data_IF_505802120035
#
_entry.id   IF_505802120035
#
_cell.length_a   1.000
_cell.length_b   1.000
_cell.length_c   1.000
_cell.angle_alpha   90.00
_cell.angle_beta   90.00
_cell.angle_gamma   90.00
#
_symmetry.space_group_name_H-M   'P 1'
#
loop_
_entity.id
_entity.type
_entity.pdbx_description
1 polymer ?
#
# COMPACT_ATOMS: atom_id res chain seq x y z
N UNK A 1 1.08 -39.48 22.94
CA UNK A 1 0.82 -40.16 21.88
C UNK A 1 2.26 -40.02 20.92
N UNK A 2 2.76 -41.40 20.67
CA UNK A 2 4.53 -41.68 20.14
C UNK A 2 3.82 -41.63 18.61
N UNK A 3 4.77 -40.65 17.68
CA UNK A 3 5.01 -40.64 16.12
C UNK A 3 6.56 -40.72 16.26
N UNK A 4 6.61 -42.04 15.42
CA UNK A 4 8.51 -42.26 15.24
C UNK A 4 8.60 -41.71 13.33
N UNK A 5 9.51 -41.01 13.69
CA UNK A 5 10.26 -40.32 12.61
C UNK A 5 10.89 -41.52 11.95
N UNK A 6 10.46 -41.81 10.67
CA UNK A 6 10.96 -42.73 9.89
C UNK A 6 11.93 -42.00 8.86
N UNK A 7 13.40 -41.87 8.77
CA UNK A 7 14.29 -41.55 8.12
C UNK A 7 14.09 -42.25 6.44
N UNK A 8 13.89 -41.31 5.56
CA UNK A 8 13.93 -42.30 4.42
C UNK A 8 14.84 -41.31 3.32
N UNK A 9 16.06 -43.05 3.10
CA UNK A 9 17.28 -42.38 2.09
C UNK A 9 16.66 -42.21 0.73
N UNK A 10 16.66 -41.03 0.07
CA UNK A 10 16.30 -40.96 -1.14
C UNK A 10 17.80 -41.30 -2.28
N UNK A 11 18.21 -42.41 -2.79
CA UNK A 11 19.34 -42.36 -3.56
C UNK A 11 19.07 -41.33 -5.23
N UNK A 12 20.36 -41.00 -5.28
CA UNK A 12 20.51 -40.21 -6.59
C UNK A 12 20.64 -41.11 -7.96
N UNK A 13 20.42 -40.92 -8.69
CA UNK A 13 19.82 -41.41 -10.06
C UNK A 13 20.26 -40.60 -11.17
N UNK A 14 21.81 -40.06 -11.79
CA UNK A 14 22.04 -40.08 -13.21
C UNK A 14 21.42 -40.59 -14.26
N UNK A 15 21.44 -40.43 -15.14
CA UNK A 15 21.18 -40.88 -16.57
C UNK A 15 21.41 -39.69 -17.27
N UNK A 16 22.65 -39.86 -18.24
CA UNK A 16 22.92 -39.07 -19.36
C UNK A 16 22.40 -39.72 -20.67
N UNK A 17 21.98 -38.61 -21.09
CA UNK A 17 21.29 -39.19 -22.74
C UNK A 17 21.47 -38.51 -23.65
N UNK A 18 22.23 -39.02 -24.75
CA UNK A 18 23.27 -37.86 -25.58
C UNK A 18 22.47 -37.29 -26.73
N UNK A 19 22.31 -36.46 -26.93
CA UNK A 19 22.32 -36.14 -29.10
C UNK A 19 21.57 -36.29 -29.69
N UNK A 20 20.56 -35.66 -30.86
CA UNK A 20 20.21 -35.57 -31.98
C UNK A 20 20.28 -34.23 -32.36
N UNK A 21 20.93 -33.83 -33.43
CA UNK A 21 20.87 -33.18 -34.28
C UNK A 21 20.21 -33.14 -35.43
N UNK A 22 19.33 -32.68 -35.94
CA UNK A 22 18.45 -32.60 -37.27
C UNK A 22 18.56 -31.15 -37.60
N UNK A 23 19.27 -31.15 -39.32
CA UNK A 23 18.76 -30.46 -40.36
C UNK A 23 18.02 -30.04 -41.18
N UNK A 24 18.16 -28.95 -41.68
CA UNK A 24 17.75 -28.19 -42.84
C UNK A 24 16.41 -28.12 -43.26
N UNK A 25 15.83 -26.98 -43.38
CA UNK A 25 14.62 -26.95 -43.97
C UNK A 25 14.37 -25.43 -44.67
N UNK A 26 15.63 -25.18 -46.11
CA UNK A 26 15.05 -23.80 -46.72
C UNK A 26 13.76 -23.91 -47.17
N UNK A 27 12.87 -22.64 -47.78
CA UNK A 27 11.95 -22.48 -48.14
C UNK A 27 11.45 -21.17 -48.28
N UNK A 28 11.89 -20.93 -49.83
CA UNK A 28 11.57 -19.79 -50.72
C UNK A 28 10.32 -19.81 -51.64
N UNK A 29 9.48 -18.82 -51.34
CA UNK A 29 8.47 -18.45 -52.45
C UNK A 29 7.77 -17.42 -51.93
N UNK A 30 7.33 -16.31 -52.51
CA UNK A 30 7.24 -15.98 -53.53
C UNK A 30 5.87 -15.46 -54.01
N UNK A 31 5.64 -14.42 -53.77
CA UNK A 31 3.69 -14.34 -54.11
C UNK A 31 3.57 -12.92 -54.19
N UNK A 32 4.33 -11.94 -55.71
CA UNK A 32 3.36 -10.78 -55.78
C UNK A 32 1.95 -10.71 -56.15
N UNK A 33 1.32 -10.04 -55.55
CA UNK A 33 -0.11 -9.73 -55.85
C UNK A 33 -0.79 -8.57 -56.29
N UNK A 34 -0.31 -7.86 -57.32
CA UNK A 34 -0.93 -6.46 -57.87
C UNK A 34 -2.44 -7.22 -58.30
N UNK A 35 -3.41 -6.20 -57.40
CA UNK A 35 -4.73 -6.11 -57.93
C UNK A 35 -5.52 -4.63 -57.90
N UNK A 36 -5.56 -4.11 -59.19
CA UNK A 36 -6.36 -2.69 -59.66
C UNK A 36 -7.43 -3.35 -59.67
N UNK A 37 -8.33 -2.48 -59.54
CA UNK A 37 -9.96 -1.84 -60.33
C UNK A 37 -11.10 -2.09 -58.88
N UNK A 38 -12.19 -1.16 -58.55
CA UNK A 38 -12.87 0.08 -59.96
C UNK A 38 -13.38 0.78 -59.20
N UNK A 39 -13.88 1.89 -59.75
CA UNK A 39 -14.54 2.78 -59.63
C UNK A 39 -16.19 2.72 -59.44
N UNK A 40 -16.81 3.42 -58.42
CA UNK A 40 -18.41 3.37 -58.44
C UNK A 40 -18.85 4.48 -58.08
N UNK A 41 -19.22 5.69 -58.40
CA UNK A 41 -19.92 6.75 -58.70
C UNK A 41 -21.61 6.87 -57.91
N UNK A 42 -21.58 7.68 -57.26
CA UNK A 42 -22.93 8.51 -57.20
C UNK A 42 -23.98 7.66 -56.82
N UNK A 43 -25.20 8.73 -55.78
CA UNK A 43 -26.44 8.26 -55.35
C UNK A 43 -26.82 9.53 -54.59
N UNK A 44 -27.05 10.71 -54.88
CA UNK A 44 -28.13 11.80 -54.56
C UNK A 44 -28.95 10.91 -53.71
N UNK A 45 -29.88 11.86 -53.14
CA UNK A 45 -31.37 12.16 -52.76
C UNK A 45 -32.23 11.46 -51.56
N UNK A 46 -32.84 12.52 -50.76
CA UNK A 46 -33.61 12.11 -49.96
C UNK A 46 -34.38 12.93 -48.51
N UNK A 47 -34.81 14.17 -49.28
CA UNK A 47 -35.06 15.35 -47.77
C UNK A 47 -36.25 14.52 -47.57
N UNK A 48 -36.55 14.53 -45.96
CA UNK A 48 -37.90 14.46 -45.67
C UNK A 48 -38.14 15.64 -44.43
N UNK A 49 -38.78 16.46 -44.86
CA UNK A 49 -39.35 17.75 -44.05
C UNK A 49 -40.90 16.94 -42.78
N UNK A 50 -40.90 17.11 -41.64
CA UNK A 50 -41.78 16.65 -40.77
C UNK A 50 -41.97 17.21 -39.35
N UNK A 51 -42.29 18.54 -39.21
CA UNK A 51 -42.47 19.19 -38.09
C UNK A 51 -43.67 18.47 -37.36
N UNK A 52 -43.77 18.30 -36.07
CA UNK A 52 -44.73 18.73 -35.01
C UNK A 52 -44.50 18.93 -33.55
N UNK A 53 -44.36 20.18 -33.16
CA UNK A 53 -44.68 20.39 -32.53
C UNK A 53 -45.21 20.23 -30.62
N UNK A 54 -44.95 20.64 -29.98
CA UNK A 54 -45.34 21.48 -28.19
C UNK A 54 -44.25 21.02 -27.30
N UNK A 55 -44.17 22.25 -26.97
CA UNK A 55 -44.43 22.86 -25.51
C UNK A 55 -44.19 22.46 -24.03
N UNK A 56 -43.54 23.40 -23.81
CA UNK A 56 -42.89 23.24 -22.14
C UNK A 56 -42.10 24.57 -21.83
N UNK A 57 -42.40 25.94 -21.89
CA UNK A 57 -41.51 27.09 -21.42
C UNK A 57 -41.71 27.12 -20.03
N UNK A 58 -41.02 27.91 -19.14
CA UNK A 58 -40.69 28.50 -18.23
C UNK A 58 -39.42 28.72 -17.48
N UNK A 59 -39.09 29.61 -17.47
CA UNK A 59 -38.58 30.81 -16.06
C UNK A 59 -37.92 30.23 -15.29
N UNK A 60 -37.18 30.66 -14.40
CA UNK A 60 -35.93 31.44 -14.62
C UNK A 60 -35.51 32.29 -13.26
N UNK A 61 -34.48 32.95 -12.96
CA UNK A 61 -33.51 34.00 -11.71
C UNK A 61 -33.19 32.65 -11.38
N UNK A 62 -31.60 33.06 -10.08
CA UNK A 62 -31.17 34.43 -10.17
C UNK A 62 -29.74 34.57 -9.46
N UNK A 63 -29.30 35.47 -10.06
CA UNK A 63 -27.58 35.80 -9.83
C UNK A 63 -27.70 36.15 -8.48
N UNK A 64 -26.79 35.47 -7.39
CA UNK A 64 -26.78 36.40 -5.82
C UNK A 64 -25.31 36.08 -5.51
N UNK A 65 -24.80 37.45 -5.86
CA UNK A 65 -23.40 37.80 -5.22
C UNK A 65 -23.51 37.80 -3.76
N UNK A 66 -22.17 37.41 -3.10
CA UNK A 66 -22.28 37.42 -1.42
C UNK A 66 -20.71 37.89 -1.15
N UNK A 67 -20.58 39.39 -1.63
CA UNK A 67 -19.10 40.20 -1.05
C UNK A 67 -19.15 39.96 0.63
N UNK A 68 -18.67 39.33 1.14
CA UNK A 68 -18.68 39.67 2.72
C UNK A 68 -17.34 39.87 3.33
N UNK A 69 -17.27 41.48 3.19
CA UNK A 69 -16.00 42.07 3.80
C UNK A 69 -16.05 41.66 5.41
N UNK A 70 -14.95 40.98 5.61
CA UNK A 70 -14.72 41.34 7.33
C UNK A 70 -13.37 42.22 7.72
N UNK A 71 -13.52 43.03 7.65
CA UNK A 71 -12.04 44.30 8.08
C UNK A 71 -12.57 44.71 9.21
N UNK A 72 -11.77 43.51 10.30
CA UNK A 72 -11.52 43.40 11.71
C UNK A 72 -9.74 43.67 12.27
N UNK A 73 -9.18 44.61 12.13
CA UNK A 73 -8.12 45.57 12.73
C UNK A 73 -7.95 45.53 13.57
N UNK A 74 -7.11 44.73 14.47
CA UNK A 74 -6.11 45.07 16.15
C UNK A 74 -4.83 45.14 15.80
N UNK A 75 -4.37 45.55 15.58
CA UNK A 75 -2.53 45.77 15.70
C UNK A 75 -2.45 45.59 17.66
N UNK A 76 -2.06 44.68 17.76
CA UNK A 76 -1.38 44.14 19.38
C UNK A 76 0.21 45.03 18.87
N UNK A 77 1.05 45.91 19.53
CA UNK A 77 1.71 46.22 19.03
C UNK A 77 2.83 46.16 20.46
N UNK A 78 4.23 45.45 20.24
CA UNK A 78 4.78 45.29 21.33
C UNK A 78 4.78 45.70 22.74
N UNK A 79 4.94 45.32 23.89
CA UNK A 79 5.06 45.87 25.12
C UNK A 79 6.99 45.39 25.12
N UNK A 80 7.32 47.04 25.25
CA UNK A 80 8.87 46.92 25.99
C UNK A 80 9.12 46.42 27.34
N UNK A 81 10.60 46.17 27.11
CA UNK A 81 11.35 46.18 28.41
C UNK A 81 11.21 47.64 29.38
N UNK A 82 11.16 47.21 30.42
CA UNK A 82 10.57 48.56 31.79
C UNK A 82 12.03 48.05 33.01
N UNK A 83 13.09 48.79 32.80
CA UNK A 83 13.90 49.05 34.28
C UNK A 83 13.30 49.76 34.72
N UNK A 84 13.06 49.62 36.41
CA UNK A 84 12.88 50.37 37.38
C UNK A 84 13.71 50.00 38.82
N UNK A 85 14.91 50.99 38.73
CA UNK A 85 15.47 51.60 39.67
C UNK A 85 14.82 52.21 40.35
N UNK A 86 14.86 52.07 41.63
CA UNK A 86 14.57 53.55 42.59
C UNK A 86 13.65 54.66 43.00
N UNK A 87 13.19 54.70 43.83
CA UNK A 87 13.10 54.57 45.49
C UNK A 87 12.78 56.27 45.73
N UNK A 88 11.98 56.19 47.06
CA UNK A 88 11.73 56.61 48.23
C UNK A 88 10.80 56.58 49.06
N UNK A 89 11.23 56.73 50.45
CA UNK A 89 10.99 57.04 51.75
C UNK A 89 10.01 56.95 51.79
N UNK A 90 8.98 56.12 53.02
CA UNK A 90 8.64 56.33 54.26
C UNK A 90 8.98 55.54 55.31
N UNK A 91 9.24 56.28 56.40
CA UNK A 91 9.08 55.40 57.73
C UNK A 91 8.21 55.23 58.28
N UNK A 92 8.02 53.50 58.45
CA UNK A 92 7.18 52.85 59.00
C UNK A 92 8.02 52.21 60.16
N UNK A 93 7.56 52.10 61.55
CA UNK A 93 7.75 51.77 62.83
C UNK A 93 7.83 50.70 63.00
N UNK A 94 8.34 49.64 63.86
CA UNK A 94 8.64 48.45 64.29
C UNK A 94 7.37 47.71 63.67
N UNK A 95 7.62 47.13 62.92
CA UNK A 95 7.55 45.80 62.92
C UNK A 95 8.51 44.81 63.09
N UNK A 96 8.62 43.77 64.30
CA UNK A 96 9.87 43.07 64.27
C UNK A 96 9.64 41.67 62.92
N UNK A 97 11.43 42.41 62.32
CA UNK A 97 11.87 41.55 61.61
C UNK A 97 12.33 40.04 62.10
N UNK A 98 11.13 39.42 61.97
CA UNK A 98 10.59 37.60 61.65
C UNK A 98 11.59 37.09 60.75
N UNK A 99 13.00 36.86 60.97
CA UNK A 99 13.56 36.44 60.09
C UNK A 99 12.99 34.83 59.13
N UNK A 100 12.43 35.40 58.06
CA UNK A 100 11.44 34.47 57.20
C UNK A 100 12.97 33.61 56.49
N UNK A 101 13.19 32.43 56.98
CA UNK A 101 14.77 31.72 56.16
C UNK A 101 13.55 31.05 55.47
N UNK A 102 13.56 31.42 54.53
CA UNK A 102 12.74 30.35 53.50
C UNK A 102 13.84 29.12 53.19
N UNK A 103 13.78 28.21 53.30
CA UNK A 103 14.25 27.30 53.14
C UNK A 103 13.46 26.48 52.42
N UNK A 104 13.11 26.34 50.77
CA UNK A 104 13.45 25.52 50.12
C UNK A 104 13.78 24.19 50.65
N UNK A 105 12.86 23.58 51.42
CA UNK A 105 13.48 22.41 51.32
C UNK A 105 13.75 21.49 50.17
N UNK A 106 15.13 20.89 50.00
CA UNK A 106 15.53 20.69 48.85
C UNK A 106 14.38 20.67 47.86
N UNK A 107 14.03 20.90 47.03
CA UNK A 107 13.32 20.68 45.62
C UNK A 107 13.86 19.02 45.34
N UNK A 108 12.96 18.09 46.04
CA UNK A 108 13.47 17.06 45.74
C UNK A 108 12.85 17.25 44.44
N UNK A 109 13.15 17.32 43.15
CA UNK A 109 13.20 16.76 41.52
C UNK A 109 12.50 15.38 41.81
N UNK A 110 11.02 15.06 41.57
CA UNK A 110 10.38 13.94 41.93
C UNK A 110 10.96 13.15 41.10
N UNK A 111 11.24 12.05 41.64
CA UNK A 111 12.32 10.83 40.95
C UNK A 111 11.23 10.71 40.00
N UNK A 112 11.24 10.97 38.74
CA UNK A 112 10.63 10.97 37.71
C UNK A 112 9.50 10.08 36.86
N UNK A 113 10.13 8.68 37.73
CA UNK A 113 10.34 7.37 36.85
C UNK A 113 9.48 6.25 37.59
N UNK A 114 8.44 6.17 37.45
CA UNK A 114 7.74 5.07 37.86
C UNK A 114 7.96 4.49 36.13
N UNK A 115 7.79 2.74 36.26
CA UNK A 115 7.62 1.92 35.27
C UNK A 115 6.62 2.39 34.10
N UNK A 116 6.93 2.54 33.45
CA UNK A 116 5.96 2.88 31.97
C UNK A 116 5.69 1.98 30.95
N UNK A 117 4.87 1.06 31.20
CA UNK A 117 4.33 0.14 30.15
C UNK A 117 3.20 0.91 29.15
N UNK A 118 3.19 0.25 28.12
CA UNK A 118 2.56 0.87 26.68
C UNK A 118 2.08 -0.62 25.84
N UNK A 119 1.28 -0.75 25.61
CA UNK A 119 0.76 -1.52 24.75
C UNK A 119 1.10 -1.23 23.37
N UNK A 120 2.46 -2.33 22.37
CA UNK A 120 3.05 -1.93 21.33
C UNK A 120 1.80 -2.56 20.29
N UNK A 121 0.90 -2.03 19.85
CA UNK A 121 -0.07 -2.16 18.96
C UNK A 121 0.38 -2.22 17.27
N UNK A 122 0.11 -3.62 17.11
CA UNK A 122 0.96 -3.49 15.59
C UNK A 122 -0.27 -2.46 14.89
N UNK A 123 0.39 -1.84 13.96
CA UNK A 123 -0.83 -0.88 13.21
C UNK A 123 -1.35 -1.93 12.51
N UNK A 124 -2.73 -1.76 12.35
CA UNK A 124 -3.73 -2.46 11.38
C UNK A 124 -3.29 -1.93 10.02
N UNK A 125 -3.35 -3.00 9.05
CA UNK A 125 -2.80 -3.12 7.78
C UNK A 125 -4.74 -2.90 7.11
N UNK A 126 -4.04 -1.85 5.63
CA UNK A 126 -5.13 -1.51 4.95
C UNK A 126 -4.56 -1.66 3.45
N UNK A 127 -5.24 -2.50 2.79
CA UNK A 127 -4.65 -3.14 1.89
C UNK A 127 -5.83 -2.37 0.19
N UNK A 128 -4.72 -1.47 -0.38
CA UNK A 128 -5.56 -1.04 -1.66
C UNK A 128 -5.39 -1.43 -2.85
N UNK A 129 -6.22 -2.63 -3.43
CA UNK A 129 -6.28 -3.35 -4.48
C UNK A 129 -6.26 -2.40 -6.02
N UNK A 130 -5.20 -2.10 -6.06
CA UNK A 130 -5.70 -1.65 -7.71
C UNK A 130 -5.33 -2.89 -9.17
N UNK A 131 -6.35 -2.68 -9.52
CA UNK A 131 -7.20 -3.91 -10.49
C UNK A 131 -6.91 -3.82 -11.87
N UNK A 132 -6.27 -4.24 -12.81
CA UNK A 132 -6.51 -4.16 -14.03
C UNK A 132 -7.15 -4.61 -14.79
N UNK A 133 -8.23 -3.77 -15.53
CA UNK A 133 -9.71 -4.10 -15.98
C UNK A 133 -9.55 -4.19 -17.80
N UNK A 134 -8.31 -4.06 -17.88
CA UNK A 134 -8.20 -3.74 -19.38
C UNK A 134 -8.48 -5.16 -20.13
N UNK A 135 -9.02 -5.03 -21.90
CA UNK A 135 -9.36 -5.34 -22.25
C UNK A 135 -8.14 -7.19 -22.87
N UNK A 136 -6.93 -6.88 -22.57
CA UNK A 136 -5.87 -7.80 -22.25
C UNK A 136 -6.41 -9.15 -20.97
N UNK A 137 -7.03 -8.59 -20.30
CA UNK A 137 -7.33 -9.48 -18.71
C UNK A 137 -8.78 -10.74 -19.32
N UNK A 138 -9.19 -10.75 -20.43
CA UNK A 138 -10.68 -11.36 -20.79
C UNK A 138 -10.03 -12.18 -21.82
N UNK A 139 -9.12 -12.00 -22.61
CA UNK A 139 -8.86 -12.57 -24.37
C UNK A 139 -8.32 -13.46 -24.14
N UNK A 140 -7.17 -13.85 -23.02
CA UNK A 140 -6.31 -14.82 -22.73
C UNK A 140 -6.46 -15.72 -21.63
N UNK A 141 -6.34 -17.15 -21.95
CA UNK A 141 -7.07 -18.19 -21.29
C UNK A 141 -5.66 -18.59 -19.98
N UNK A 142 -6.14 -19.10 -19.00
CA UNK A 142 -5.42 -19.87 -17.97
C UNK A 142 -6.10 -20.92 -18.23
N UNK A 143 -5.24 -22.50 -17.92
CA UNK A 143 -6.17 -23.45 -17.00
C UNK A 143 -6.31 -23.25 -16.12
N UNK A 144 -7.45 -23.18 -15.62
CA UNK A 144 -7.55 -23.47 -13.72
C UNK A 144 -6.89 -25.02 -13.27
N UNK A 145 -5.83 -24.85 -12.47
CA UNK A 145 -5.13 -26.47 -11.88
C UNK A 145 -5.97 -26.98 -11.43
N UNK A 146 -7.12 -26.21 -10.37
CA UNK A 146 -7.77 -26.73 -9.45
C UNK A 146 -9.04 -27.44 -10.42
N UNK A 147 -9.65 -26.93 -11.39
CA UNK A 147 -11.23 -27.59 -12.18
C UNK A 147 -10.87 -27.57 -13.19
N UNK A 148 -9.24 -27.67 -14.07
CA UNK A 148 -9.10 -28.25 -15.71
C UNK A 148 -9.54 -27.13 -16.67
N UNK A 149 -10.18 -26.54 -15.97
CA UNK A 149 -10.91 -24.63 -16.85
C UNK A 149 -10.40 -24.46 -17.11
N UNK A 150 -10.96 -23.83 -18.89
CA UNK A 150 -10.39 -22.82 -18.85
C UNK A 150 -10.85 -20.97 -18.38
N UNK A 151 -10.12 -20.56 -17.78
CA UNK A 151 -10.33 -19.58 -17.11
C UNK A 151 -9.70 -18.19 -17.49
N UNK A 152 -10.66 -16.82 -17.78
CA UNK A 152 -9.46 -15.24 -18.19
C UNK A 152 -8.98 -15.09 -17.03
N UNK A 153 -8.46 -14.44 -17.15
CA UNK A 153 -6.72 -13.76 -16.19
C UNK A 153 -7.93 -12.77 -15.39
N UNK A 154 -9.06 -11.95 -15.47
CA UNK A 154 -10.22 -11.66 -14.84
C UNK A 154 -10.51 -12.29 -14.03
N UNK A 155 -11.25 -13.96 -14.57
CA UNK A 155 -11.97 -14.34 -13.80
C UNK A 155 -10.70 -14.89 -12.77
N UNK A 156 -9.53 -15.39 -12.63
CA UNK A 156 -8.19 -15.85 -12.26
C UNK A 156 -8.40 -14.76 -11.18
N UNK A 157 -8.17 -13.58 -11.31
CA UNK A 157 -7.93 -12.24 -10.26
C UNK A 157 -8.60 -12.36 -9.35
N UNK A 158 -10.20 -12.29 -9.85
CA UNK A 158 -11.47 -11.94 -9.30
C UNK A 158 -11.83 -13.25 -8.51
N UNK A 159 -11.42 -14.55 -8.82
CA UNK A 159 -11.63 -15.74 -7.56
C UNK A 159 -10.71 -15.71 -6.58
N UNK A 160 -9.31 -14.97 -7.11
CA UNK A 160 -8.21 -15.14 -5.94
C UNK A 160 -8.54 -14.08 -4.92
N UNK A 161 -9.41 -12.72 -5.41
CA UNK A 161 -9.67 -11.74 -4.01
C UNK A 161 -10.54 -12.16 -3.40
N UNK A 162 -11.36 -12.63 -4.19
CA UNK A 162 -12.64 -13.71 -3.49
C UNK A 162 -12.33 -14.49 -2.32
N UNK A 163 -11.31 -15.23 -2.56
CA UNK A 163 -10.92 -16.53 -1.98
C UNK A 163 -9.83 -15.51 -0.25
N UNK A 164 -9.68 -14.48 -0.85
CA UNK A 164 -8.96 -13.69 0.54
C UNK A 164 -9.80 -13.10 1.15
N UNK A 165 -10.74 -11.66 0.50
CA UNK A 165 -11.78 -11.44 1.26
C UNK A 165 -12.71 -12.38 2.03
N UNK A 166 -13.07 -13.38 1.46
CA UNK A 166 -13.91 -14.22 2.24
C UNK A 166 -13.41 -14.88 3.25
N UNK A 167 -12.20 -14.97 3.19
CA UNK A 167 -11.85 -16.14 4.02
C UNK A 167 -11.12 -15.25 5.82
N UNK A 168 -11.51 -15.87 6.76
CA UNK A 168 -11.39 -15.66 8.39
C UNK A 168 -10.56 -15.52 8.77
N UNK A 169 -9.29 -15.50 7.40
CA UNK A 169 -7.55 -15.21 8.17
C UNK A 169 -7.71 -13.35 7.90
N UNK A 170 -8.69 -12.95 7.04
CA UNK A 170 -8.78 -11.87 6.46
C UNK A 170 -9.76 -10.96 7.85
N UNK A 171 -10.32 -11.53 8.69
CA UNK A 171 -11.21 -10.72 9.80
C UNK A 171 -10.31 -9.71 10.38
N UNK A 172 -10.93 -8.27 10.08
CA UNK A 172 -10.07 -7.34 10.70
C UNK A 172 -9.61 -6.52 9.88
N UNK A 173 -9.04 -6.82 8.31
CA UNK A 173 -8.10 -6.17 7.45
C UNK A 173 -9.01 -4.65 7.03
N UNK A 174 -8.79 -3.75 6.26
CA UNK A 174 -9.04 -3.24 5.94
C UNK A 174 -9.09 -3.23 4.10
N UNK A 175 -9.62 -3.68 3.07
CA UNK A 175 -9.44 -3.21 1.56
C UNK A 175 -10.63 -2.06 0.94
N UNK A 176 -9.58 -1.55 -0.07
CA UNK A 176 -10.54 -0.69 -0.96
C UNK A 176 -10.10 -1.08 -1.91
N UNK A 177 -11.03 -1.16 -3.41
CA UNK A 177 -10.68 -1.78 -4.34
C UNK A 177 -11.28 -0.19 -5.32
N UNK A 178 -10.18 -0.21 -6.37
CA UNK A 178 -10.15 0.35 -7.93
C UNK A 178 -9.65 -0.38 -9.01
N UNK A 179 -10.07 0.33 -9.99
CA UNK A 179 -9.97 -0.37 -11.59
C UNK A 179 -9.27 0.40 -12.66
N UNK A 180 -8.52 0.17 -13.05
CA UNK A 180 -7.80 0.82 -14.30
C UNK A 180 -8.00 0.30 -15.46
N UNK A 181 -8.07 0.81 -16.88
CA UNK A 181 -8.20 0.90 -17.72
C UNK A 181 -8.61 1.95 -18.72
N UNK A 182 -8.41 1.94 -20.02
CA UNK A 182 -9.17 2.54 -21.05
C UNK A 182 -8.13 4.01 -21.64
N UNK A 183 -8.44 4.43 -22.46
CA UNK A 183 -7.43 5.85 -23.13
C UNK A 183 -7.80 6.98 -21.65
N UNK A 184 -8.65 7.02 -20.69
CA UNK A 184 -8.76 8.61 -20.03
C UNK A 184 -7.19 8.55 -19.07
N UNK A 185 -6.88 9.34 -19.68
CA UNK A 185 -5.65 10.22 -18.59
C UNK A 185 -5.64 11.59 -17.96
N UNK A 186 -7.05 11.76 -17.56
CA UNK A 186 -7.13 12.56 -15.99
C UNK A 186 -5.95 12.02 -15.45
N UNK A 187 -5.32 13.18 -14.38
CA UNK A 187 -4.79 12.82 -13.38
C UNK A 187 -5.67 13.01 -11.92
N UNK A 188 -5.41 12.12 -11.22
CA UNK A 188 -6.00 11.60 -10.11
C UNK A 188 -7.38 10.82 -10.74
N UNK A 189 -7.48 10.19 -11.78
CA UNK A 189 -8.96 9.40 -11.78
C UNK A 189 -8.78 8.42 -10.85
N UNK A 190 -7.77 8.17 -10.95
CA UNK A 190 -7.83 6.56 -9.51
C UNK A 190 -7.45 7.30 -8.37
N UNK A 191 -7.56 8.58 -8.05
CA UNK A 191 -7.16 8.87 -6.48
C UNK A 191 -8.75 8.39 -5.55
N UNK A 192 -9.56 8.25 -6.34
CA UNK A 192 -11.11 8.08 -5.20
C UNK A 192 -11.06 6.09 -5.73
N UNK A 193 -10.98 5.49 -4.94
CA UNK A 193 -11.62 4.16 -4.93
C UNK A 193 -12.66 3.67 -5.54
N UNK A 194 -13.31 2.84 -6.60
CA UNK A 194 -14.43 2.33 -7.03
C UNK A 194 -15.22 2.26 -5.96
N UNK A 195 -14.63 1.15 -4.55
CA UNK A 195 -15.29 0.63 -3.79
C UNK A 195 -13.92 1.41 -2.49
N UNK A 196 -14.79 2.33 -1.64
CA UNK A 196 -13.74 2.93 -0.55
C UNK A 196 -13.21 1.62 0.29
N UNK A 197 -12.40 2.07 1.39
CA UNK A 197 -11.82 1.11 2.33
C UNK A 197 -12.67 1.24 3.45
N UNK A 198 -12.68 -0.05 3.78
CA UNK A 198 -13.57 -0.81 4.42
C UNK A 198 -13.06 -2.01 5.50
N UNK A 199 -13.37 -2.60 6.73
CA UNK A 199 -13.00 -3.34 7.28
C UNK A 199 -13.96 -5.08 6.83
N UNK A 200 -13.19 -6.00 6.67
CA UNK A 200 -13.39 -6.84 6.78
C UNK A 200 -13.69 -7.92 7.36
N UNK A 201 -14.95 -8.58 7.75
CA UNK A 201 -15.61 -9.35 8.84
C UNK A 201 -14.89 -10.87 8.27
N UNK A 202 -14.17 -11.32 8.24
CA UNK A 202 -13.48 -12.61 7.60
C UNK A 202 -14.47 -13.46 6.71
N UNK A 203 -16.07 -13.24 5.81
CA UNK A 203 -17.03 -13.97 6.02
C UNK A 203 -17.20 -13.51 4.60
N UNK A 204 -18.49 -14.00 4.01
CA UNK A 204 -19.25 -13.68 2.55
C UNK A 204 -20.25 -12.74 2.79
N UNK A 205 -19.92 -11.85 4.11
CA UNK A 205 -20.86 -10.62 3.93
C UNK A 205 -20.34 -9.31 4.17
N UNK A 206 -20.51 -8.39 4.41
CA UNK A 206 -20.18 -6.98 5.30
C UNK A 206 -19.46 -6.61 3.73
N UNK A 207 -18.26 -6.18 4.00
CA UNK A 207 -17.75 -5.49 3.34
C UNK A 207 -16.47 -6.52 1.92
N UNK A 208 -16.81 -7.57 2.46
CA UNK A 208 -15.70 -8.71 1.43
C UNK A 208 -16.99 -8.42 0.26
N UNK A 209 -18.98 -9.53 0.81
CA UNK A 209 -19.30 -8.91 -0.20
C UNK A 209 -19.66 -7.55 -1.00
N UNK A 210 -19.63 -6.50 -0.58
CA UNK A 210 -19.06 -5.67 -1.10
C UNK A 210 -17.88 -5.19 -2.58
N UNK A 211 -16.85 -5.96 -2.13
CA UNK A 211 -15.66 -6.17 -2.64
C UNK A 211 -15.88 -7.11 -3.69
N UNK A 212 -16.83 -7.60 -3.70
CA UNK A 212 -17.16 -9.18 -4.51
C UNK A 212 -18.33 -8.46 -5.57
N UNK A 213 -18.93 -7.83 -5.00
CA UNK A 213 -20.33 -7.29 -6.00
C UNK A 213 -19.37 -6.50 -6.91
N UNK A 214 -18.65 -5.37 -6.66
CA UNK A 214 -17.30 -4.43 -7.56
C UNK A 214 -17.01 -4.95 -8.50
N UNK A 215 -16.98 -6.18 -8.69
CA UNK A 215 -16.51 -6.88 -9.64
C UNK A 215 -17.57 -7.01 -11.06
N UNK A 216 -18.38 -7.03 -10.56
CA UNK A 216 -19.52 -7.26 -11.23
C UNK A 216 -20.70 -6.29 -11.39
N UNK A 217 -20.88 -5.02 -10.71
CA UNK A 217 -21.32 -3.74 -10.86
C UNK A 217 -20.93 -3.15 -12.06
N UNK A 218 -20.15 -3.31 -12.88
CA UNK A 218 -20.21 -2.41 -14.33
C UNK A 218 -20.12 -3.36 -15.06
N UNK A 219 -21.31 -3.41 -16.17
CA UNK A 219 -21.85 -4.04 -17.17
C UNK A 219 -20.79 -4.02 -18.27
N UNK A 220 -20.10 -3.44 -18.02
CA UNK A 220 -18.15 -3.44 -19.20
C UNK A 220 -17.82 -4.67 -18.68
N UNK A 221 -18.42 -5.71 -19.22
CA UNK A 221 -16.63 -6.75 -19.22
C UNK A 221 -16.12 -6.35 -20.18
N UNK A 222 -14.93 -6.19 -19.34
CA UNK A 222 -13.29 -5.89 -20.55
C UNK A 222 -13.66 -6.65 -21.65
N UNK A 223 -13.84 -5.91 -22.96
CA UNK A 223 -13.96 -6.51 -24.18
C UNK A 223 -15.34 -7.11 -24.76
N UNK A 224 -16.24 -7.25 -23.47
CA UNK A 224 -17.64 -6.96 -24.59
C UNK A 224 -18.06 -6.42 -25.76
N UNK A 225 -18.07 -7.00 -26.61
CA UNK A 225 -18.80 -6.23 -28.01
C UNK A 225 -17.68 -5.49 -29.01
N UNK A 226 -16.68 -6.01 -28.85
CA UNK A 226 -15.68 -5.47 -29.96
C UNK A 226 -15.09 -3.89 -29.45
N UNK A 227 -14.85 -3.07 -28.40
CA UNK A 227 -15.25 -2.10 -28.06
C UNK A 227 -13.23 -1.85 -27.80
N UNK A 228 -12.96 -1.04 -28.65
CA UNK A 228 -11.54 -0.78 -28.23
C UNK A 228 -10.96 -0.08 -27.74
N UNK A 229 -12.33 0.69 -26.46
CA UNK A 229 -11.53 1.84 -25.81
C UNK A 229 -11.59 0.97 -24.45
N UNK A 230 -11.59 -0.22 -24.26
CA UNK A 230 -11.11 -1.16 -23.46
C UNK A 230 -9.41 -2.10 -23.37
N UNK A 231 -8.71 -1.71 -24.62
CA UNK A 231 -7.73 -2.58 -25.29
C UNK A 231 -6.65 -1.70 -24.13
N UNK A 232 -6.74 -0.64 -23.71
CA UNK A 232 -5.48 -0.07 -22.98
C UNK A 232 -5.51 -0.42 -21.64
N UNK A 233 -4.27 -0.45 -20.59
CA UNK A 233 -3.70 -0.51 -19.35
C UNK A 233 -2.72 0.93 -19.35
N UNK A 234 -3.93 1.55 -18.45
CA UNK A 234 -2.84 2.57 -18.15
C UNK A 234 -2.09 2.62 -16.79
N UNK A 235 -1.09 1.97 -17.01
CA UNK A 235 -0.61 0.72 -15.50
C UNK A 235 0.25 2.17 -14.52
N UNK A 236 0.30 3.35 -15.43
CA UNK A 236 1.28 4.34 -14.43
C UNK A 236 0.31 5.18 -13.83
N UNK A 237 -0.88 5.23 -14.45
CA UNK A 237 -1.77 6.02 -13.97
C UNK A 237 -2.76 5.24 -12.59
N UNK A 238 -2.62 4.02 -12.93
CA UNK A 238 -3.62 3.18 -12.11
C UNK A 238 -2.73 3.61 -10.53
N UNK A 239 -0.81 2.90 -10.71
CA UNK A 239 -0.32 3.59 -9.55
C UNK A 239 -0.78 4.41 -8.95
N UNK A 240 -0.37 5.86 -9.84
CA UNK A 240 -0.62 7.22 -9.48
C UNK A 240 -1.77 7.17 -8.14
N UNK A 241 -2.59 6.89 -9.23
CA UNK A 241 -4.01 6.59 -8.03
C UNK A 241 -3.74 6.13 -6.52
N UNK A 242 -3.26 4.71 -6.57
CA UNK A 242 -3.37 4.14 -5.17
C UNK A 242 -2.27 4.50 -4.45
N UNK A 243 -1.33 5.01 -4.83
CA UNK A 243 0.02 5.76 -4.04
C UNK A 243 -0.21 6.93 -3.35
N UNK A 244 -1.26 7.77 -4.21
CA UNK A 244 -1.78 9.02 -4.05
C UNK A 244 -3.08 8.71 -3.31
N UNK A 245 -3.63 7.97 -2.90
CA UNK A 245 -4.75 7.53 -2.14
C UNK A 245 -3.69 6.91 -0.74
N UNK A 246 -2.94 5.86 -0.62
CA UNK A 246 -2.36 5.49 0.80
C UNK A 246 -1.91 6.60 1.48
N UNK A 247 -1.11 7.58 0.62
CA UNK A 247 -0.79 8.81 1.40
C UNK A 247 -1.67 9.41 2.07
N UNK A 248 -2.48 9.52 1.02
CA UNK A 248 -3.78 10.52 1.90
C UNK A 248 -4.57 9.46 3.27
N UNK A 249 -4.80 8.34 2.92
CA UNK A 249 -5.10 7.51 3.91
C UNK A 249 -4.58 7.42 5.56
N UNK A 250 -3.10 7.24 5.05
CA UNK A 250 -2.27 7.89 6.16
C UNK A 250 -2.38 8.55 7.11
N UNK A 251 -2.26 9.44 6.17
CA UNK A 251 -2.35 11.59 6.53
C UNK A 251 -3.87 11.36 7.72
N UNK A 252 -4.66 10.50 7.26
CA UNK A 252 -6.33 10.70 7.66
C UNK A 252 -6.18 9.74 9.14
N UNK A 253 -5.48 8.41 9.13
CA UNK A 253 -5.57 7.89 9.86
C UNK A 253 -4.52 7.13 10.75
N UNK A 254 -4.12 8.25 11.57
CA UNK A 254 -3.26 7.72 12.36
C UNK A 254 -3.08 6.68 13.13
N UNK A 255 -2.05 5.21 13.08
CA UNK A 255 -2.04 4.36 13.95
C UNK A 255 -2.36 3.62 12.65
N UNK A 256 -2.68 3.84 11.27
CA UNK A 256 -3.10 2.26 10.27
C UNK A 256 -1.80 2.53 9.65
N UNK A 257 -1.45 1.36 8.63
CA UNK A 257 -0.50 1.69 7.51
C UNK A 257 -1.12 1.02 6.37
N UNK A 258 -1.11 1.61 4.99
CA UNK A 258 -1.45 1.66 3.97
C UNK A 258 -0.66 1.17 2.96
N UNK A 259 -0.67 -0.09 2.34
CA UNK A 259 -0.14 -0.78 1.35
C UNK A 259 -0.96 -0.70 -0.42
N UNK A 260 -0.41 -0.62 -1.13
CA UNK A 260 -0.57 -0.35 -2.64
C UNK A 260 -0.36 -1.92 -3.18
N UNK A 261 -1.29 -3.23 -3.83
CA UNK A 261 -1.62 -4.10 -4.52
C UNK A 261 -1.45 -3.59 -6.15
N UNK A 262 -1.17 -3.56 -6.53
CA UNK A 262 -1.07 -3.91 -8.30
C UNK A 262 -1.15 -5.21 -9.01
N UNK A 263 -2.10 -5.20 -9.83
CA UNK A 263 -2.85 -6.57 -10.37
C UNK A 263 -2.86 -6.20 -11.28
N UNK A 264 -1.95 -6.84 -12.53
CA UNK A 264 -1.49 -6.72 -13.98
C UNK A 264 -1.35 -8.21 -14.79
N UNK A 265 -1.62 -8.34 -16.17
CA UNK A 265 -1.23 -9.55 -16.53
C UNK A 265 0.06 -8.09 -17.69
N UNK A 266 0.25 -7.37 -17.12
CA UNK A 266 1.70 -6.59 -17.23
C UNK A 266 2.16 -5.80 -18.61
N UNK A 267 1.32 -6.02 -19.37
CA UNK A 267 1.37 -5.10 -21.12
C UNK A 267 0.65 -4.00 -21.07
N UNK A 268 1.63 -2.90 -20.20
CA UNK A 268 1.44 -1.18 -20.42
C UNK A 268 1.72 -1.14 -21.87
N UNK A 269 0.51 -0.69 -22.29
CA UNK A 269 0.59 0.00 -24.10
C UNK A 269 1.20 1.03 -23.78
N UNK A 270 2.65 1.42 -24.11
CA UNK A 270 3.35 2.44 -24.47
C UNK A 270 4.80 2.14 -24.57
N UNK A 271 5.34 0.59 -24.17
CA UNK A 271 6.47 0.12 -24.88
C UNK A 271 7.11 0.12 -25.87
N UNK A 272 5.33 0.38 -26.74
CA UNK A 272 5.99 -1.10 -28.19
C UNK A 272 5.94 0.39 -29.35
N UNK A 273 6.71 1.93 -28.95
CA UNK A 273 7.64 2.17 -29.71
C UNK A 273 6.37 3.06 -30.96
N UNK A 274 5.31 3.28 -30.86
CA UNK A 274 4.39 3.51 -31.64
C UNK A 274 3.82 5.02 -31.10
N UNK A 275 3.77 5.95 -31.44
CA UNK A 275 3.46 7.45 -31.05
C UNK A 275 2.25 7.31 -31.87
N UNK A 276 1.08 7.02 -32.30
CA UNK A 276 0.11 6.57 -32.50
C UNK A 276 -1.16 6.89 -31.51
N UNK A 277 -1.48 7.77 -31.63
CA UNK A 277 -2.35 8.33 -31.36
C UNK A 277 -3.49 7.87 -30.05
N UNK A 278 -3.20 7.02 -29.23
CA UNK A 278 -3.88 6.41 -27.69
C UNK A 278 -2.47 5.89 -26.93
N UNK A 279 -2.82 6.64 -25.61
CA UNK A 279 -2.65 6.71 -24.50
C UNK A 279 -1.32 7.92 -24.03
N UNK A 280 -1.63 8.13 -22.74
CA UNK A 280 -1.02 9.23 -21.91
C UNK A 280 0.18 9.87 -22.65
N UNK A 281 -0.11 11.28 -23.14
CA UNK A 281 0.99 11.87 -23.69
C UNK A 281 1.37 12.85 -22.51
N UNK A 282 2.46 13.52 -22.42
CA UNK A 282 2.87 14.71 -21.68
C UNK A 282 1.84 16.03 -21.57
N UNK A 283 1.14 16.03 -22.63
CA UNK A 283 0.32 17.30 -22.60
C UNK A 283 -0.96 16.59 -21.89
N UNK A 284 -1.03 15.71 -21.73
CA UNK A 284 -2.37 14.93 -20.55
C UNK A 284 -1.75 15.67 -19.34
N UNK A 285 -0.54 15.91 -18.97
CA UNK A 285 -0.24 15.80 -17.54
C UNK A 285 0.67 17.40 -17.57
N UNK A 286 -0.38 18.40 -17.82
CA UNK A 286 0.85 19.54 -17.99
C UNK A 286 0.80 20.19 -16.48
N UNK A 287 2.00 20.38 -16.22
CA UNK A 287 3.20 20.65 -15.12
C UNK A 287 3.86 19.16 -14.63
N UNK A 288 3.56 18.70 -14.98
CA UNK A 288 4.62 17.96 -14.72
C UNK A 288 5.47 17.01 -15.52
N UNK A 289 6.96 17.65 -15.81
CA UNK A 289 7.45 17.91 -17.30
C UNK A 289 8.30 16.70 -17.56
N UNK A 290 8.08 15.42 -16.58
CA UNK A 290 8.61 14.07 -17.14
C UNK A 290 6.89 13.11 -16.69
N UNK A 291 6.91 12.60 -17.54
CA UNK A 291 5.73 11.32 -17.04
C UNK A 291 6.01 10.50 -15.73
N UNK A 292 5.11 11.01 -14.66
CA UNK A 292 5.78 10.42 -13.67
C UNK A 292 5.85 8.58 -13.90
N UNK A 293 6.90 8.39 -14.10
CA UNK A 293 7.67 6.96 -14.06
C UNK A 293 6.81 6.23 -12.96
N UNK A 294 6.25 5.29 -12.95
CA UNK A 294 5.69 4.32 -12.14
C UNK A 294 6.12 4.31 -10.70
N UNK A 295 8.37 3.85 -11.00
CA UNK A 295 8.63 3.99 -10.18
C UNK A 295 8.79 4.66 -9.52
N UNK A 296 9.23 5.75 -10.40
CA UNK A 296 9.38 6.82 -9.32
C UNK A 296 8.24 7.55 -8.05
N UNK A 297 7.07 7.28 -8.53
CA UNK A 297 6.11 7.58 -7.62
C UNK A 297 5.60 6.44 -6.46
N UNK A 298 6.38 5.45 -6.99
CA UNK A 298 6.20 4.03 -5.72
C UNK A 298 7.60 4.39 -4.84
N UNK A 299 8.16 5.18 -5.47
CA UNK A 299 9.91 5.27 -4.72
C UNK A 299 8.96 6.63 -3.74
N UNK A 300 8.59 7.62 -3.98
CA UNK A 300 8.46 8.82 -3.24
C UNK A 300 7.54 7.57 -2.16
N UNK A 301 6.28 7.24 -2.84
CA UNK A 301 5.03 6.84 -1.58
C UNK A 301 6.00 5.91 -0.28
N UNK A 302 7.11 5.27 -0.79
CA UNK A 302 7.79 4.10 -0.10
C UNK A 302 8.68 5.07 1.07
N UNK A 303 9.40 6.31 0.36
CA UNK A 303 9.88 6.88 1.11
C UNK A 303 9.16 7.58 2.52
N UNK A 304 7.87 7.28 2.47
CA UNK A 304 6.96 8.37 3.18
C UNK A 304 6.20 6.45 4.31
N UNK A 305 6.58 5.32 3.84
CA UNK A 305 6.50 4.30 4.63
C UNK A 305 5.52 3.63 3.64
N UNK A 306 4.83 3.66 2.55
CA UNK A 306 3.73 2.97 1.74
C UNK A 306 4.22 1.82 1.14
N UNK A 307 4.59 0.71 1.27
CA UNK A 307 4.75 -0.77 0.61
C UNK A 307 4.03 -0.42 -0.98
N UNK A 308 4.50 -0.95 -1.64
CA UNK A 308 3.63 -1.33 -3.06
C UNK A 308 4.30 -2.26 -3.67
N UNK A 309 3.31 -3.59 -3.48
CA UNK A 309 3.26 -4.87 -3.92
C UNK A 309 2.80 -5.06 -5.84
N UNK A 310 3.84 -5.88 -6.35
CA UNK A 310 3.38 -5.77 -7.89
C UNK A 310 3.39 -7.20 -7.86
N UNK A 311 1.80 -7.60 -8.59
CA UNK A 311 1.14 -8.98 -8.88
C UNK A 311 1.45 -9.15 -10.33
N UNK A 312 1.98 -10.31 -11.06
CA UNK A 312 1.49 -10.30 -12.53
C UNK A 312 1.98 -11.62 -12.78
N UNK A 313 0.50 -11.81 -13.86
CA UNK A 313 -0.41 -12.90 -14.59
C UNK A 313 0.29 -13.13 -15.68
N UNK A 314 0.10 -14.43 -15.86
CA UNK A 314 0.58 -14.52 -17.62
C UNK A 314 0.55 -13.41 -18.24
N UNK A 315 2.06 -13.37 -19.28
CA UNK A 315 1.81 -12.52 -20.18
C UNK A 315 2.16 -11.29 -19.47
N UNK A 316 3.01 -10.80 -18.10
CA UNK A 316 3.36 -9.54 -17.67
C UNK A 316 5.19 -9.59 -18.18
N UNK A 317 5.17 -7.88 -18.34
CA UNK A 317 6.04 -7.88 -18.50
C UNK A 317 7.32 -7.87 -16.73
N UNK A 318 7.19 -8.88 -16.39
CA UNK A 318 7.89 -9.10 -14.83
C UNK A 318 9.05 -8.41 -15.07
N UNK A 319 9.82 -7.88 -16.14
CA UNK A 319 11.08 -7.16 -15.60
C UNK A 319 10.57 -5.62 -14.86
N UNK A 320 9.51 -5.44 -15.57
CA UNK A 320 8.89 -4.09 -15.05
C UNK A 320 8.18 -3.99 -13.61
N UNK A 321 7.62 -5.50 -13.42
CA UNK A 321 7.14 -5.46 -12.28
C UNK A 321 8.01 -5.87 -11.21
N UNK A 322 8.99 -6.57 -11.48
CA UNK A 322 10.38 -6.61 -10.40
C UNK A 322 11.13 -4.84 -10.46
N UNK A 323 10.86 -4.12 -11.23
CA UNK A 323 11.24 -2.87 -10.52
C UNK A 323 10.20 -1.52 -9.96
N UNK A 324 9.03 -2.18 -9.88
CA UNK A 324 7.97 -1.55 -9.45
C UNK A 324 7.88 -2.37 -7.98
N UNK A 325 8.41 -3.26 -7.48
CA UNK A 325 8.49 -4.19 -6.25
C UNK A 325 9.59 -3.36 -5.29
N UNK A 326 10.63 -3.58 -6.63
CA UNK A 326 12.15 -3.16 -5.65
C UNK A 326 11.77 -1.31 -5.32
N UNK A 327 11.22 -0.46 -6.21
CA UNK A 327 10.63 0.52 -6.10
C UNK A 327 10.09 0.88 -4.32
N UNK A 328 9.31 -0.28 -4.50
CA UNK A 328 7.92 0.08 -3.22
C UNK A 328 8.40 -0.40 -2.04
N UNK A 329 9.61 -0.84 -2.31
CA UNK A 329 10.35 -1.75 -0.95
C UNK A 329 9.52 -3.30 -0.54
N UNK A 330 8.84 -3.75 -1.49
CA UNK A 330 8.07 -5.06 -1.30
C UNK A 330 8.80 -6.19 -1.70
N UNK A 331 8.36 -7.39 -1.47
CA UNK A 331 9.15 -8.77 -1.63
C UNK A 331 8.15 -10.05 -1.45
N UNK A 332 7.69 -10.23 -2.45
CA UNK A 332 6.39 -11.37 -2.72
C UNK A 332 7.85 -13.01 -2.25
N UNK A 333 8.85 -12.82 -2.60
CA UNK A 333 9.13 -14.38 -2.60
C UNK A 333 10.56 -14.38 -1.59
N UNK A 334 10.05 -14.34 -0.52
CA UNK A 334 11.39 -14.18 0.56
C UNK A 334 12.31 -15.15 0.64
N UNK A 335 12.18 -16.40 -0.17
CA UNK A 335 13.45 -17.08 -0.23
C UNK A 335 13.81 -16.77 -1.62
N UNK A 336 13.64 -16.13 -2.30
CA UNK A 336 14.20 -15.71 -4.02
C UNK A 336 14.79 -13.87 -3.73
N UNK A 337 16.04 -13.54 -3.82
CA UNK A 337 16.40 -12.86 -3.50
C UNK A 337 16.36 -11.57 -4.86
N UNK A 338 16.14 -12.80 -6.22
CA UNK A 338 16.20 -12.27 -7.63
C UNK A 338 14.58 -11.81 -7.99
N UNK A 339 13.78 -11.69 -7.27
CA UNK A 339 12.09 -11.31 -7.66
C UNK A 339 11.13 -10.96 -6.46
N UNK A 340 11.17 -9.81 -6.45
CA UNK A 340 10.37 -9.25 -5.67
C UNK A 340 8.67 -9.21 -5.83
N UNK A 341 8.62 -9.13 -7.08
CA UNK A 341 6.99 -8.98 -7.82
C UNK A 341 6.13 -10.85 -6.83
N UNK A 342 5.45 -10.55 -7.13
CA UNK A 342 4.54 -11.64 -7.09
C UNK A 342 3.88 -12.26 -8.23
N UNK A 343 4.52 -14.05 -8.29
CA UNK A 343 4.22 -14.47 -9.47
C UNK A 343 2.68 -15.23 -9.58
N UNK A 344 1.57 -14.63 -9.72
CA UNK A 344 -0.05 -15.60 -9.96
C UNK A 344 0.19 -16.13 -11.24
N UNK A 345 0.64 -16.64 -12.04
CA UNK A 345 0.56 -17.02 -13.11
C UNK A 345 0.12 -18.56 -13.16
N UNK A 346 0.01 -18.86 -11.84
CA UNK A 346 -0.61 -20.33 -11.79
C UNK A 346 -1.92 -20.75 -11.74
N UNK A 347 -2.61 -19.66 -11.06
CA UNK A 347 -4.34 -19.49 -11.26
C UNK A 347 -4.64 -18.99 -10.01
N UNK A 348 -5.89 -18.87 -9.68
CA UNK A 348 -6.46 -18.41 -8.39
C UNK A 348 -5.94 -18.80 -7.08
N UNK A 349 -5.43 -20.03 -6.88
CA UNK A 349 -4.82 -20.47 -5.84
C UNK A 349 -3.50 -19.61 -4.79
N UNK A 350 -2.74 -19.49 -6.52
CA UNK A 350 -1.68 -18.26 -6.67
C UNK A 350 -1.63 -17.13 -6.32
N UNK A 351 -3.14 -16.61 -6.16
CA UNK A 351 -3.27 -15.27 -5.98
C UNK A 351 -3.08 -14.64 -4.40
N UNK A 352 -4.46 -16.09 -3.60
CA UNK A 352 -4.78 -16.01 -2.43
C UNK A 352 -3.50 -16.30 -1.55
N UNK A 353 -2.48 -17.28 -2.09
CA UNK A 353 -1.08 -17.31 -1.57
C UNK A 353 -0.20 -15.98 -1.43
N UNK A 354 -0.30 -15.67 -2.60
CA UNK A 354 0.50 -13.92 -3.06
C UNK A 354 -0.30 -13.07 -1.69
N UNK A 355 -1.81 -12.96 -1.84
CA UNK A 355 -2.08 -11.95 -0.90
C UNK A 355 -1.66 -12.45 0.88
N UNK A 356 -1.96 -13.51 1.09
CA UNK A 356 -1.75 -14.11 2.62
C UNK A 356 -0.12 -14.33 2.50
N UNK A 357 0.78 -14.25 1.82
CA UNK A 357 2.16 -13.98 1.85
C UNK A 357 2.29 -12.14 2.02
N UNK A 358 1.71 -10.88 1.37
CA UNK A 358 1.41 -9.84 1.65
C UNK A 358 0.93 -9.42 2.72
N UNK A 359 -0.13 -9.97 3.24
CA UNK A 359 -0.40 -9.94 4.24
C UNK A 359 0.54 -9.96 5.57
N UNK A 360 0.93 -11.08 5.95
CA UNK A 360 1.82 -11.70 6.78
C UNK A 360 3.49 -10.50 6.57
N UNK A 361 3.89 -9.91 5.48
CA UNK A 361 4.84 -9.11 5.54
C UNK A 361 4.63 -7.72 5.97
N UNK A 362 3.65 -7.40 5.80
CA UNK A 362 2.75 -6.28 5.97
C UNK A 362 2.12 -5.67 7.45
N UNK A 363 2.63 -6.52 8.07
CA UNK A 363 2.53 -6.90 9.76
C UNK A 363 3.71 -6.15 9.90
N UNK A 364 3.24 -4.85 10.38
CA UNK A 364 4.57 -3.96 10.68
C UNK A 364 5.42 -4.79 11.83
N UNK A 365 6.32 -5.13 11.60
CA UNK A 365 7.52 -5.65 12.85
C UNK A 365 7.93 -4.06 13.70
N UNK A 366 7.99 -3.45 12.85
CA UNK A 366 8.33 -1.89 13.75
C UNK A 366 7.97 -1.55 14.56
N UNK A 367 7.86 -1.59 15.84
CA UNK A 367 7.47 -0.72 17.04
C UNK A 367 8.21 0.62 17.13
N UNK A 368 7.54 1.68 16.98
CA UNK A 368 7.79 3.18 17.73
C UNK A 368 8.05 3.23 18.91
N UNK A 369 9.80 3.55 19.28
CA UNK A 369 9.53 4.18 20.40
C UNK A 369 9.02 4.67 21.46
N UNK A 370 8.17 4.02 22.34
CA UNK A 370 7.73 5.26 23.33
C UNK A 370 8.15 6.11 23.68
N UNK A 371 7.23 7.50 23.84
CA UNK A 371 7.72 9.03 24.59
C UNK A 371 7.82 8.50 26.30
N UNK A 372 8.42 8.32 27.08
CA UNK A 372 8.36 8.49 28.31
C UNK A 372 8.16 9.66 28.83
N UNK A 373 6.92 9.56 29.51
CA UNK A 373 6.04 10.70 30.25
C UNK A 373 7.43 12.03 30.63
N UNK A 374 7.17 12.88 30.62
CA UNK A 374 8.13 14.21 30.85
C UNK A 374 9.61 13.89 30.17
N UNK A 375 9.85 13.67 28.95
CA UNK A 375 10.68 13.76 27.91
C UNK A 375 11.76 13.34 28.60
N UNK A 376 12.01 12.35 29.74
CA UNK A 376 13.09 12.01 30.11
C UNK A 376 13.74 11.25 29.10
N UNK A 377 15.26 10.98 29.49
CA UNK A 377 16.05 9.83 28.76
C UNK A 377 15.27 8.68 29.13
N UNK A 378 15.20 7.52 27.67
CA UNK A 378 15.33 6.60 27.95
C UNK A 378 16.49 5.82 28.21
N UNK A 379 16.22 4.90 29.49
CA UNK A 379 17.31 3.74 29.47
C UNK A 379 16.86 2.37 28.98
N UNK A 380 17.70 2.20 27.58
CA UNK A 380 17.96 1.61 26.10
C UNK A 380 17.95 -0.15 26.74
N UNK A 381 18.96 0.10 28.12
CA UNK A 381 19.30 -1.37 28.23
C UNK A 381 18.49 -1.74 29.23
N UNK A 382 17.33 -1.46 29.30
CA UNK A 382 15.86 -1.70 30.30
C UNK A 382 14.81 -1.99 29.90
N UNK A 383 15.09 -2.14 28.23
CA UNK A 383 13.44 -2.12 27.51
C UNK A 383 13.24 -3.43 27.85
N UNK A 384 12.25 -3.82 27.86
CA UNK A 384 11.70 -5.24 28.20
C UNK A 384 10.80 -5.13 26.65
N UNK A 385 10.63 -6.47 26.26
CA UNK A 385 9.63 -6.31 25.06
C UNK A 385 8.81 -8.09 25.43
N UNK A 386 7.27 -7.80 25.84
CA UNK A 386 6.79 -8.91 26.01
C UNK A 386 5.91 -9.48 25.22
N UNK A 387 5.65 -10.84 24.86
CA UNK A 387 4.79 -10.99 23.98
C UNK A 387 3.37 -11.67 24.74
N UNK A 388 2.56 -11.12 24.74
CA UNK A 388 1.40 -11.99 25.55
C UNK A 388 0.56 -12.96 24.24
N UNK A 389 0.68 -14.10 24.25
CA UNK A 389 -0.29 -15.09 23.08
C UNK A 389 -1.55 -15.05 23.46
N UNK A 390 -2.79 -15.60 22.48
CA UNK A 390 -4.28 -15.44 22.59
C UNK A 390 -4.43 -16.82 23.34
N UNK A 391 -3.23 -17.56 23.14
CA UNK A 391 -3.40 -19.14 23.91
C UNK A 391 -1.57 -19.21 24.58
N UNK A 392 -1.61 -18.91 25.77
CA UNK A 392 -0.52 -19.25 26.67
C UNK A 392 -0.37 -17.90 27.60
N UNK A 393 0.80 -18.52 28.14
CA UNK A 393 1.56 -17.52 29.18
C UNK A 393 2.69 -16.67 28.95
N UNK A 394 2.16 -15.13 29.37
CA UNK A 394 3.24 -13.96 28.50
C UNK A 394 4.85 -14.39 28.79
N UNK A 395 5.76 -14.20 27.40
CA UNK A 395 6.76 -14.51 27.71
C UNK A 395 7.88 -13.02 27.40
N UNK A 396 9.04 -13.03 27.96
CA UNK A 396 10.12 -12.08 27.25
C UNK A 396 10.69 -12.01 25.56
N UNK A 397 10.80 -10.80 24.86
CA UNK A 397 11.77 -11.53 23.61
C UNK A 397 12.98 -10.79 24.12
N UNK A 398 13.79 -12.06 23.54
CA UNK A 398 15.71 -10.93 23.52
C UNK A 398 15.90 -10.63 23.12
N UNK A 399 16.41 -9.03 23.24
CA UNK A 399 17.27 -8.37 22.38
C UNK A 399 18.27 -8.47 21.86
N UNK A 400 18.83 -8.06 20.26
CA UNK A 400 19.63 -8.68 19.77
C UNK A 400 20.43 -7.15 19.41
N UNK A 401 21.85 -7.43 19.17
CA UNK A 401 22.58 -6.26 18.39
C UNK A 401 22.29 -5.28 16.94
N UNK A 402 21.18 -6.10 16.60
CA UNK A 402 20.59 -6.10 15.35
C UNK A 402 20.47 -7.10 14.22
N UNK A 403 19.73 -7.15 13.20
CA UNK A 403 18.98 -7.97 11.91
C UNK A 403 20.13 -9.28 11.82
N UNK A 404 21.54 -9.19 11.88
CA UNK A 404 22.25 -10.53 11.66
C UNK A 404 22.79 -10.97 12.79
N UNK A 405 21.91 -11.00 13.62
CA UNK A 405 21.75 -11.43 15.10
C UNK A 405 20.17 -12.31 15.59
N UNK A 406 19.67 -12.25 14.73
CA UNK A 406 18.18 -12.48 14.46
C UNK A 406 18.70 -14.31 14.57
N UNK A 407 18.12 -15.38 15.11
CA UNK A 407 18.43 -16.62 14.65
C UNK A 407 17.20 -17.53 15.51
N UNK A 408 16.17 -16.77 16.68
CA UNK A 408 15.17 -17.08 17.33
C UNK A 408 13.43 -16.75 16.84
N UNK A 409 12.83 -17.40 17.08
CA UNK A 409 11.45 -17.09 17.35
C UNK A 409 11.22 -15.87 18.44
N UNK A 410 12.00 -15.54 19.05
CA UNK A 410 12.04 -14.79 20.58
C UNK A 410 12.92 -13.64 20.26
N UNK A 411 12.88 -13.07 19.45
CA UNK A 411 14.02 -11.75 19.40
C UNK A 411 13.56 -10.90 18.84
N UNK A 412 14.58 -9.69 19.10
CA UNK A 412 13.88 -8.06 18.70
C UNK A 412 15.49 -7.32 18.48
N UNK A 413 15.63 -6.19 17.90
CA UNK A 413 16.69 -5.10 17.46
C UNK A 413 16.38 -3.50 17.80
N UNK A 414 16.65 -2.97 17.95
CA UNK A 414 17.05 -1.36 17.73
C UNK A 414 16.87 -0.96 16.71
N UNK A 415 16.59 -0.02 15.59
CA UNK A 415 16.21 0.83 14.73
C UNK A 415 17.65 2.03 14.42
N UNK A 416 18.89 1.29 15.17
CA UNK A 416 19.74 2.24 14.82
C UNK A 416 20.26 2.71 13.49
N UNK A 417 20.15 4.36 13.35
CA UNK A 417 20.83 4.97 12.18
C UNK A 417 22.07 4.85 12.44
N UNK A 418 22.75 4.84 11.11
CA UNK A 418 23.96 4.58 10.13
C UNK A 418 25.09 4.65 11.67
N UNK A 419 25.47 2.83 12.10
CA UNK A 419 26.43 2.75 13.00
C UNK A 419 26.44 2.79 14.39
N UNK A 420 24.67 3.42 14.69
CA UNK A 420 24.68 3.65 16.20
C UNK A 420 25.40 5.22 16.80
N UNK A 421 25.41 6.04 15.86
CA UNK A 421 25.90 7.24 16.53
C UNK A 421 24.48 8.26 17.03
N UNK A 422 23.10 7.86 16.48
CA UNK A 422 21.61 8.35 17.01
C UNK A 422 20.91 7.31 17.85
N UNK A 423 20.20 8.14 18.86
CA UNK A 423 19.56 7.03 19.46
C UNK A 423 18.61 6.45 18.55
N UNK A 424 18.02 4.86 18.91
CA UNK A 424 16.96 4.72 18.06
C UNK A 424 15.83 4.66 18.20
N UNK A 425 14.94 5.40 16.86
CA UNK A 425 13.49 5.48 16.62
C UNK A 425 12.94 4.88 17.41
N UNK A 426 12.64 3.31 16.90
CA UNK A 426 12.13 2.04 17.05
C UNK A 426 12.64 0.49 17.53
N UNK A 427 11.78 -0.27 17.60
CA UNK A 427 12.43 -1.64 18.35
C UNK A 427 11.56 -2.47 16.70
N UNK A 428 12.74 -3.03 16.56
CA UNK A 428 12.26 -4.06 15.48
C UNK A 428 12.19 -5.73 15.88
N UNK A 429 11.25 -6.36 15.23
CA UNK A 429 11.06 -7.38 15.67
C UNK A 429 11.93 -8.04 14.82
N UNK A 430 12.62 -9.85 14.72
CA UNK A 430 13.44 -10.17 13.89
C UNK A 430 12.53 -11.01 13.32
N UNK A 431 12.64 -11.40 12.05
CA UNK A 431 11.75 -12.19 11.28
C UNK A 431 11.27 -13.26 11.70
N UNK A 432 11.75 -14.12 12.13
CA UNK A 432 11.10 -15.68 12.65
C UNK A 432 10.08 -14.93 13.65
N UNK A 433 10.38 -13.98 14.63
CA UNK A 433 9.76 -13.60 15.61
C UNK A 433 8.30 -12.65 15.28
N UNK A 434 8.46 -11.85 14.19
CA UNK A 434 7.24 -11.23 13.61
C UNK A 434 6.59 -12.02 12.95
N UNK A 435 7.04 -13.28 12.53
CA UNK A 435 5.87 -14.33 12.21
C UNK A 435 5.08 -15.05 12.89
N UNK A 436 5.60 -15.51 13.95
CA UNK A 436 5.15 -15.63 15.26
C UNK A 436 3.84 -15.45 15.81
N UNK A 437 4.45 -13.88 16.17
CA UNK A 437 3.23 -12.90 16.49
C UNK A 437 2.41 -12.52 15.45
N UNK A 438 2.75 -12.26 14.59
CA UNK A 438 1.59 -12.32 13.45
C UNK A 438 0.75 -13.13 13.00
N UNK A 439 0.92 -14.33 13.39
CA UNK A 439 0.43 -15.68 13.23
C UNK A 439 -0.86 -15.56 14.12
N UNK A 440 -0.53 -14.89 15.25
CA UNK A 440 -1.76 -14.85 16.27
C UNK A 440 -2.60 -13.52 16.83
N UNK A 441 -3.47 -13.23 15.76
CA UNK A 441 -4.04 -11.84 15.32
C UNK A 441 -4.98 -11.76 16.63
N UNK A 442 -4.73 -12.61 18.00
CA UNK A 442 -5.69 -11.66 19.29
C UNK A 442 -4.00 -11.67 20.38
N UNK A 443 -3.12 -11.86 19.65
CA UNK A 443 -1.01 -11.88 20.57
C UNK A 443 -1.59 -10.01 20.84
N UNK A 444 -1.04 -9.76 22.64
CA UNK A 444 -0.72 -8.56 22.37
C UNK A 444 0.73 -8.60 22.75
N UNK A 445 1.25 -7.32 21.97
CA UNK A 445 2.84 -6.75 22.46
C UNK A 445 3.11 -5.81 23.59
N UNK A 446 3.48 -6.40 24.59
CA UNK A 446 3.64 -4.80 25.43
C UNK A 446 4.94 -4.29 25.91
N UNK A 447 5.73 -3.32 25.61
CA UNK A 447 7.08 -2.86 25.82
C UNK A 447 6.80 -2.38 27.44
N UNK A 448 7.85 -2.07 28.03
CA UNK A 448 8.44 -1.62 29.12
C UNK A 448 9.80 -1.33 29.34
N UNK A 449 9.68 0.33 30.00
CA UNK A 449 10.73 0.95 29.78
C UNK A 449 11.02 1.50 30.79
N UNK A 450 12.05 1.22 31.31
CA UNK A 450 13.12 1.91 32.60
C UNK A 450 13.23 3.83 32.61
N UNK A 451 12.84 4.33 32.94
CA UNK A 451 13.83 5.60 32.88
C UNK A 451 15.44 5.24 33.61
N UNK A 452 16.48 6.17 33.07
CA UNK A 452 17.78 6.45 33.42
C UNK A 452 17.63 7.55 34.53
N UNK A 453 18.03 6.91 35.98
CA UNK A 453 17.97 7.72 36.86
C UNK A 453 19.09 8.42 36.61
N UNK A 454 19.07 9.71 36.19
CA UNK A 454 20.21 10.95 36.27
C UNK A 454 21.04 11.41 37.20
#
# INVERSE_FOLDING_TARGET
MKFHLVLGLGALAAVAGACSASSDGDGVNGGTGTGTGTAGTSGDGGAVDGSTTADGSGTGGTSGGNTGSNAGGTTGTGGTTGTSTGGSLLNDTEVPDGSFVYDPGAIVEPDACADFSQGAELKPIAIYLMVDKSGSMIRDELTDPDTGQDITYWEAATRGIRGFVESPTSAGLKVAVNYFFGEECTPGMYDVPTLGMGTLDGSTTGHAAAVVSSFGADPILPGGDGDQSLVYTPTGLGVAGMTDFCIAYEAANAGETCIGVLITDGVPQGSSGGAGTYGCTTADFPGTAEKPHPETQIGEAWALGIQTYAMGMTGADFVKLESYAEAGGSDCQLDDDEKRYCDVTTGPGSFIDALDAIREQAISCDIEMPVPPGGGALDLASVVVTFTPSTGEPYELTNVTGVGSCQTDTQWYYDYADGGSEPPTGIKLCELTCTTIGDDDAGNLGITLLCKRS
#
